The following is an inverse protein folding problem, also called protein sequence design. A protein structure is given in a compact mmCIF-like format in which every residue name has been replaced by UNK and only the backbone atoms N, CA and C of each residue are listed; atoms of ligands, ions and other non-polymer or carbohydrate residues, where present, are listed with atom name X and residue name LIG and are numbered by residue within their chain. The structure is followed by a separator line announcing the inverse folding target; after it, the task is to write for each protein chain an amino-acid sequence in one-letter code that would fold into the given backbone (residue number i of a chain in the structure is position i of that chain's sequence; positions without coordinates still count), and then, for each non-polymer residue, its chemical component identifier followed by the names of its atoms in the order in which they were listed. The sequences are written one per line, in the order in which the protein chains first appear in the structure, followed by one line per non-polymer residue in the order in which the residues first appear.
data_IF_735921138581
#
_entry.id   IF_735921138581
#
_cell.length_a   1.000
_cell.length_b   1.000
_cell.length_c   1.000
_cell.angle_alpha   90.00
_cell.angle_beta   90.00
_cell.angle_gamma   90.00
#
_symmetry.space_group_name_H-M   'P 1'
#
loop_
_entity.id
_entity.type
_entity.pdbx_description
1 polymer ?
#
# COMPACT_ATOMS: atom_id res chain seq x y z
N UNK A 1 -48.20 1.43 -34.35
CA UNK A 1 -47.14 1.72 -34.77
C UNK A 1 -46.40 2.89 -34.27
N UNK A 2 -45.55 2.15 -33.73
CA UNK A 2 -43.98 2.95 -34.39
C UNK A 2 -42.95 2.72 -32.82
N UNK A 3 -42.03 2.13 -32.86
CA UNK A 3 -41.07 1.33 -32.07
C UNK A 3 -40.07 2.58 -32.20
N UNK A 4 -39.74 3.09 -31.01
CA UNK A 4 -38.13 3.18 -30.62
C UNK A 4 -37.26 2.67 -30.01
N UNK A 5 -36.41 1.45 -31.24
CA UNK A 5 -35.39 1.30 -31.22
C UNK A 5 -34.65 2.04 -29.92
N UNK A 6 -34.33 1.37 -28.53
CA UNK A 6 -33.07 2.29 -27.73
C UNK A 6 -32.10 1.01 -28.18
N UNK A 7 -31.37 1.89 -29.14
CA UNK A 7 -29.57 0.40 -29.97
C UNK A 7 -29.14 0.67 -28.40
N UNK A 8 -28.76 -0.52 -27.34
CA UNK A 8 -27.59 -0.54 -26.74
C UNK A 8 -26.61 -0.88 -27.50
N UNK A 9 -26.04 0.47 -27.54
CA UNK A 9 -24.44 1.03 -27.62
C UNK A 9 -23.97 -0.01 -26.67
N UNK A 10 -23.56 -1.04 -26.60
CA UNK A 10 -22.24 -1.42 -25.39
C UNK A 10 -20.65 -1.06 -25.96
N UNK A 11 -20.86 0.68 -25.34
CA UNK A 11 -19.68 1.08 -25.30
C UNK A 11 -18.75 0.76 -24.41
N UNK A 12 -17.76 -0.08 -25.23
CA UNK A 12 -16.29 -0.34 -24.73
C UNK A 12 -15.57 1.05 -24.67
N UNK A 13 -15.91 0.96 -23.31
CA UNK A 13 -15.32 2.62 -22.69
C UNK A 13 -13.55 2.08 -22.59
N UNK A 14 -12.87 2.45 -23.45
CA UNK A 14 -11.23 2.64 -23.93
C UNK A 14 -11.18 3.60 -22.20
N UNK A 15 -9.99 2.77 -21.37
CA UNK A 15 -10.05 3.40 -20.01
C UNK A 15 -9.00 4.20 -20.40
N UNK A 16 -9.60 6.00 -19.65
CA UNK A 16 -8.08 6.74 -20.02
C UNK A 16 -7.16 6.24 -18.66
N UNK A 17 -5.88 6.65 -19.15
CA UNK A 17 -5.17 6.34 -18.31
C UNK A 17 -4.83 7.47 -17.30
N UNK A 18 -5.15 8.52 -17.02
CA UNK A 18 -5.51 9.49 -15.99
C UNK A 18 -6.54 9.93 -14.77
N UNK A 19 -7.09 8.49 -14.63
CA UNK A 19 -8.29 9.13 -13.89
C UNK A 19 -7.43 8.26 -12.70
N UNK A 20 -7.79 8.91 -11.23
CA UNK A 20 -6.68 8.41 -10.40
C UNK A 20 -7.46 7.01 -10.05
N UNK A 21 -6.27 5.78 -9.09
CA UNK A 21 -7.10 4.58 -9.05
C UNK A 21 -7.40 4.23 -7.80
N UNK A 22 -7.32 5.24 -7.06
CA UNK A 22 -8.38 5.48 -5.36
C UNK A 22 -9.37 7.36 -5.60
N UNK A 23 -10.22 6.79 -4.75
CA UNK A 23 -10.76 8.02 -4.01
C UNK A 23 -10.68 8.43 -2.88
N UNK A 24 -11.24 9.47 -2.80
CA UNK A 24 -11.77 10.41 -1.32
C UNK A 24 -12.63 10.00 -0.45
N UNK A 25 -13.20 8.76 -1.03
CA UNK A 25 -14.58 7.92 -0.34
C UNK A 25 -13.84 7.18 -0.07
N UNK A 26 -13.15 6.30 -0.64
CA UNK A 26 -12.82 5.21 -0.22
C UNK A 26 -12.27 4.80 1.52
N UNK A 27 -12.53 3.99 1.67
CA UNK A 27 -12.63 3.61 3.23
C UNK A 27 -12.11 2.03 3.19
N UNK A 28 -10.82 2.06 4.56
CA UNK A 28 -10.74 0.54 4.88
C UNK A 28 -11.87 -0.32 5.26
N UNK A 29 -11.54 -1.44 5.19
CA UNK A 29 -12.48 -2.56 5.46
C UNK A 29 -11.82 -4.06 6.57
N UNK A 30 -12.15 -4.69 7.53
CA UNK A 30 -12.04 -5.45 8.30
C UNK A 30 -11.35 -6.33 7.51
N UNK A 31 -9.56 -7.00 7.86
CA UNK A 31 -9.23 -8.49 7.00
C UNK A 31 -8.54 -8.61 7.86
N UNK A 32 -8.67 -9.92 7.72
CA UNK A 32 -7.72 -11.29 8.48
C UNK A 32 -6.91 -11.63 7.55
N UNK A 33 -5.72 -11.42 7.68
CA UNK A 33 -4.86 -12.44 7.24
C UNK A 33 -5.14 -13.62 7.41
N UNK A 34 -4.57 -14.47 5.98
CA UNK A 34 -4.53 -15.97 5.88
C UNK A 34 -4.12 -16.18 6.32
N UNK A 35 -2.27 -15.85 5.77
CA UNK A 35 -0.90 -16.38 5.78
C UNK A 35 -0.77 -16.25 7.29
N UNK A 36 -0.60 -14.72 8.17
CA UNK A 36 -0.71 -14.91 9.74
C UNK A 36 -1.93 -14.96 10.70
N UNK A 37 -2.52 -15.08 10.15
CA UNK A 37 -3.80 -14.68 11.23
C UNK A 37 -4.06 -13.45 11.90
N UNK A 38 -3.48 -12.36 11.35
CA UNK A 38 -3.60 -10.71 12.01
C UNK A 38 -4.57 -10.47 11.53
N UNK A 39 -5.77 -9.37 12.46
CA UNK A 39 -6.96 -8.88 12.26
C UNK A 39 -6.05 -7.36 11.87
N UNK A 40 -6.73 -6.84 11.14
CA UNK A 40 -6.35 -5.56 10.52
C UNK A 40 -7.42 -4.57 9.54
N UNK A 41 -7.04 -3.30 9.51
CA UNK A 41 -8.14 -2.45 8.58
C UNK A 41 -7.40 -2.42 7.02
N UNK A 42 -8.08 -2.87 6.01
CA UNK A 42 -7.49 -3.13 4.92
C UNK A 42 -8.02 -2.04 3.72
N UNK A 43 -7.23 -1.32 3.49
CA UNK A 43 -7.36 -0.59 1.67
C UNK A 43 -6.67 -1.27 0.39
N UNK A 44 -7.94 -1.43 -0.41
CA UNK A 44 -7.96 -2.14 -1.53
C UNK A 44 -8.18 -1.64 -2.70
N UNK A 45 -7.11 -1.42 -3.52
CA UNK A 45 -7.65 -0.72 -5.25
C UNK A 45 -7.78 -1.74 -6.04
N UNK A 46 -9.05 -1.84 -6.28
CA UNK A 46 -9.96 -3.01 -7.04
C UNK A 46 -8.94 -2.57 -8.52
N UNK A 47 -8.42 -1.48 -9.37
CA UNK A 47 -8.08 -1.26 -10.44
C UNK A 47 -6.55 -1.67 -10.85
N UNK A 48 -5.80 -1.64 -9.38
CA UNK A 48 -4.14 -1.81 -9.41
C UNK A 48 -4.03 -3.09 -9.00
N UNK A 49 -4.88 -3.48 -8.27
CA UNK A 49 -5.04 -5.08 -6.98
C UNK A 49 -4.04 -4.84 -6.11
N UNK A 50 -3.48 -3.52 -5.68
CA UNK A 50 -2.86 -3.50 -4.37
C UNK A 50 -3.79 -3.18 -3.28
N UNK A 51 -2.71 -3.73 -2.38
CA UNK A 51 -3.51 -3.96 -0.94
C UNK A 51 -2.60 -3.51 0.28
N UNK A 52 -3.12 -2.53 0.94
CA UNK A 52 -2.37 -1.85 2.02
C UNK A 52 -2.93 -2.30 3.18
N UNK A 53 -2.96 -3.22 4.21
CA UNK A 53 -3.50 -3.31 5.74
C UNK A 53 -2.83 -3.05 6.63
N UNK A 54 -3.20 -2.27 7.65
CA UNK A 54 -2.66 -2.16 8.97
C UNK A 54 -3.17 -2.28 10.02
N UNK A 55 -2.63 -2.95 11.24
CA UNK A 55 -3.05 -3.00 12.53
C UNK A 55 -2.59 -2.29 13.41
N UNK A 56 -2.78 -1.38 14.25
CA UNK A 56 -2.34 -0.47 15.31
C UNK A 56 -2.82 -1.31 16.55
N UNK A 57 -1.42 -1.15 17.26
CA UNK A 57 -1.66 -1.62 19.02
C UNK A 57 -2.38 -1.13 19.51
N UNK A 58 -3.78 -1.45 20.45
CA UNK A 58 -4.42 -0.97 21.33
C UNK A 58 -4.33 0.30 22.33
N UNK A 59 -2.84 0.23 22.66
CA UNK A 59 -2.57 1.46 23.47
C UNK A 59 -2.55 2.66 22.80
N UNK A 60 -3.03 3.63 22.95
CA UNK A 60 -3.24 4.63 22.45
C UNK A 60 -1.37 5.51 22.37
N UNK A 61 -1.01 5.95 21.61
CA UNK A 61 0.12 6.56 21.86
C UNK A 61 0.31 7.49 22.50
N UNK A 62 0.60 7.78 23.29
CA UNK A 62 1.54 9.01 24.08
C UNK A 62 1.84 10.03 23.11
N UNK A 63 0.83 10.84 23.18
CA UNK A 63 1.02 12.25 22.40
C UNK A 63 2.35 12.43 22.20
N UNK A 64 2.79 13.13 20.59
CA UNK A 64 4.66 12.69 20.30
C UNK A 64 5.49 12.00 20.96
N UNK A 65 5.14 10.66 21.19
CA UNK A 65 6.01 9.09 20.91
C UNK A 65 5.45 8.79 19.35
N UNK A 66 6.65 8.58 18.76
CA UNK A 66 6.55 7.89 17.44
C UNK A 66 6.16 6.27 17.89
N UNK A 67 5.03 6.00 17.24
CA UNK A 67 4.09 4.73 17.44
C UNK A 67 4.30 3.81 16.38
N UNK A 68 4.24 2.54 16.82
CA UNK A 68 4.53 1.72 15.94
C UNK A 68 3.54 0.55 15.55
N UNK A 69 3.60 0.27 14.01
CA UNK A 69 2.23 -0.64 13.48
C UNK A 69 2.72 -2.00 12.66
N UNK A 70 1.81 -2.84 12.52
CA UNK A 70 1.98 -4.23 11.85
C UNK A 70 0.84 -3.27 10.38
N UNK A 71 1.77 -3.65 9.68
CA UNK A 71 1.69 -3.37 8.15
C UNK A 71 1.56 -4.63 7.26
N UNK A 72 0.71 -4.92 6.22
CA UNK A 72 1.01 -6.04 5.18
C UNK A 72 0.86 -5.44 3.79
N UNK A 73 2.10 -5.52 3.15
CA UNK A 73 1.75 -4.43 1.36
C UNK A 73 1.15 -6.07 0.44
N UNK A 74 0.38 -6.10 -0.28
CA UNK A 74 0.15 -6.84 -1.59
C UNK A 74 0.05 -6.00 -2.84
N UNK A 75 1.24 -6.53 -3.70
CA UNK A 75 1.42 -6.21 -5.16
C UNK A 75 0.75 -6.91 -6.06
N UNK A 76 0.51 -6.60 -7.31
CA UNK A 76 0.79 -7.97 -8.65
C UNK A 76 1.72 -7.78 -9.06
N UNK A 77 2.62 -8.56 -9.63
CA UNK A 77 3.97 -8.81 -10.22
C UNK A 77 3.88 -9.26 -11.77
N UNK A 78 4.34 -8.40 -12.78
CA UNK A 78 4.58 -9.10 -13.98
C UNK A 78 6.09 -10.04 -14.26
N UNK A 79 5.91 -11.03 -14.24
CA UNK A 79 6.86 -12.51 -14.48
C UNK A 79 7.80 -12.36 -13.71
N UNK A 80 7.38 -11.82 -12.36
CA UNK A 80 8.66 -11.61 -11.17
C UNK A 80 8.68 -10.40 -10.81
N UNK A 81 8.65 -9.48 -11.64
CA UNK A 81 8.85 -7.69 -11.53
C UNK A 81 7.99 -7.20 -11.46
N UNK A 82 8.07 -6.13 -10.66
CA UNK A 82 7.33 -4.82 -10.27
C UNK A 82 7.70 -4.53 -8.78
N UNK A 83 7.52 -3.55 -8.29
CA UNK A 83 7.66 -2.86 -6.82
C UNK A 83 6.46 -2.00 -6.44
N UNK A 84 6.04 -1.91 -5.25
CA UNK A 84 5.20 -1.58 -4.30
C UNK A 84 5.88 -0.31 -3.58
N UNK A 85 4.83 0.45 -3.14
CA UNK A 85 5.30 2.03 -2.10
C UNK A 85 3.95 2.11 -1.51
N UNK A 86 4.46 2.78 0.06
CA UNK A 86 3.04 3.22 0.46
C UNK A 86 3.78 4.15 1.09
N UNK A 87 3.11 5.25 1.39
CA UNK A 87 3.25 6.65 2.08
C UNK A 87 2.29 6.71 3.01
N UNK A 88 2.58 7.54 3.90
CA UNK A 88 2.16 7.36 5.45
C UNK A 88 1.07 8.99 5.22
N UNK A 89 1.91 10.20 4.29
CA UNK A 89 1.01 11.38 4.21
C UNK A 89 0.55 11.44 3.45
N UNK A 90 -0.15 10.90 1.98
CA UNK A 90 -1.05 11.13 0.88
C UNK A 90 -0.17 11.92 -0.52
N UNK A 91 0.76 12.83 0.20
CA UNK A 91 1.45 13.74 -1.09
C UNK A 91 2.67 12.56 -1.18
N UNK A 92 3.34 13.20 -2.12
CA UNK A 92 5.01 12.49 -2.33
C UNK A 92 6.10 13.18 -1.87
N UNK A 93 5.62 14.94 -1.74
CA UNK A 93 6.51 15.48 -1.20
C UNK A 93 6.15 15.96 0.39
N UNK A 94 7.43 15.65 0.90
CA UNK A 94 7.79 15.65 2.75
C UNK A 94 6.87 14.10 3.02
N UNK A 95 6.89 13.30 2.27
CA UNK A 95 6.51 11.46 2.46
C UNK A 95 7.67 10.94 3.03
N UNK A 96 7.23 10.33 4.21
CA UNK A 96 8.40 9.19 4.29
C UNK A 96 7.21 7.46 3.78
N UNK A 97 8.11 7.26 2.81
CA UNK A 97 8.12 6.12 1.56
C UNK A 97 8.77 5.15 2.13
N UNK A 98 7.68 3.80 2.13
CA UNK A 98 8.48 2.29 2.30
C UNK A 98 8.25 1.95 0.97
N UNK A 99 9.48 1.96 0.20
CA UNK A 99 8.83 1.04 -1.15
C UNK A 99 9.68 -0.21 -1.10
N UNK A 100 8.99 -1.53 -1.42
CA UNK A 100 8.97 -2.90 -1.39
C UNK A 100 9.03 -3.66 -2.87
N UNK A 101 9.84 -4.75 -3.22
CA UNK A 101 9.93 -4.90 -4.33
C UNK A 101 10.27 -6.89 -4.06
N UNK A 102 10.10 -7.62 -4.95
CA UNK A 102 11.01 -9.40 -5.01
C UNK A 102 12.71 -9.33 -5.31
N UNK A 103 12.82 -9.94 -3.80
CA UNK A 103 14.48 -10.19 -4.14
C UNK A 103 14.73 -11.09 -5.14
N UNK A 104 14.11 -11.66 -5.79
CA UNK A 104 14.72 -12.76 -6.55
C UNK A 104 15.23 -13.96 -5.96
N UNK A 105 14.69 -14.29 -5.24
CA UNK A 105 14.78 -15.58 -4.33
C UNK A 105 13.77 -15.92 -3.36
N UNK A 106 12.34 -15.51 -3.52
CA UNK A 106 11.30 -15.70 -3.17
C UNK A 106 10.84 -14.80 -1.93
N UNK A 107 11.70 -13.95 -1.27
CA UNK A 107 11.69 -13.13 -0.40
C UNK A 107 11.03 -11.46 -1.09
N UNK A 108 10.75 -10.48 -0.07
CA UNK A 108 10.36 -9.38 -0.44
C UNK A 108 12.33 -8.53 0.29
N UNK A 109 12.36 -7.62 -0.55
CA UNK A 109 13.48 -6.79 -0.24
C UNK A 109 12.37 -5.15 0.42
N UNK A 110 12.88 -4.29 1.47
CA UNK A 110 12.19 -2.88 1.54
C UNK A 110 13.37 -1.88 1.69
N UNK A 111 13.20 -0.78 1.30
CA UNK A 111 13.57 0.65 1.37
C UNK A 111 12.73 1.95 2.31
N UNK A 112 13.07 2.55 2.78
CA UNK A 112 12.53 3.77 3.46
C UNK A 112 13.06 4.61 2.71
N UNK A 113 11.88 5.73 2.33
CA UNK A 113 12.65 6.53 0.97
C UNK A 113 11.83 8.43 1.36
N UNK A 114 12.70 9.18 0.99
CA UNK A 114 11.61 10.70 1.33
C UNK A 114 11.57 11.58 0.26
N UNK A 115 10.07 11.99 0.00
CA UNK A 115 10.29 13.05 -1.25
C UNK A 115 10.30 14.01 -0.51
N UNK A 116 11.48 15.01 -1.14
CA UNK A 116 11.44 16.71 -1.15
C UNK A 116 11.23 17.45 -2.09
N UNK A 117 10.50 16.50 -3.47
CA UNK A 117 10.19 16.70 -5.06
C UNK A 117 9.31 15.31 -5.81
N UNK A 118 9.04 15.58 -6.50
CA UNK A 118 8.61 14.46 -7.48
C UNK A 118 9.54 13.88 -8.00
N UNK A 119 10.78 13.78 -7.97
CA UNK A 119 12.18 13.37 -8.25
C UNK A 119 11.95 11.93 -7.25
N UNK A 120 12.74 11.07 -8.11
CA UNK A 120 13.28 9.76 -7.28
C UNK A 120 14.00 9.84 -6.14
N UNK A 121 13.21 9.69 -5.19
CA UNK A 121 13.62 9.77 -3.51
C UNK A 121 14.40 8.62 -3.17
N UNK A 122 15.16 9.67 -2.58
CA UNK A 122 16.56 8.98 -1.97
C UNK A 122 15.96 8.39 -0.95
N UNK A 123 17.31 7.25 -0.43
CA UNK A 123 16.95 6.21 0.94
C UNK A 123 17.12 6.95 2.04
N UNK A 124 16.10 7.04 2.83
CA UNK A 124 16.39 7.66 4.25
C UNK A 124 16.55 6.11 5.46
N UNK A 125 17.15 6.06 6.66
CA UNK A 125 17.51 5.53 7.55
C UNK A 125 17.67 6.73 9.01
N UNK A 126 17.32 5.95 9.89
CA UNK A 126 17.23 7.10 11.12
C UNK A 126 16.37 5.98 12.32
N UNK A 127 16.13 6.31 13.77
CA UNK A 127 15.72 5.60 14.84
C UNK A 127 14.40 4.74 14.04
N UNK A 128 13.73 4.62 12.95
CA UNK A 128 12.68 4.26 12.64
C UNK A 128 13.40 2.72 11.98
N UNK A 129 12.05 1.42 12.13
CA UNK A 129 13.07 0.37 11.41
C UNK A 129 11.98 -0.33 11.15
N UNK A 130 12.06 -1.50 10.02
CA UNK A 130 10.88 -2.62 9.57
C UNK A 130 11.49 -3.90 10.09
N UNK A 131 11.06 -5.15 10.47
CA UNK A 131 10.96 -6.18 10.62
C UNK A 131 9.79 -6.99 10.02
N UNK A 132 10.81 -8.20 9.24
CA UNK A 132 9.61 -8.64 8.83
C UNK A 132 9.29 -9.65 9.52
N UNK A 133 7.92 -10.02 9.30
CA UNK A 133 7.60 -11.23 9.82
C UNK A 133 7.28 -12.56 8.82
N UNK A 134 8.53 -13.44 9.16
CA UNK A 134 9.01 -14.33 8.53
C UNK A 134 7.76 -15.39 7.78
N UNK A 135 6.61 -15.32 8.60
CA UNK A 135 5.27 -15.99 7.69
C UNK A 135 4.70 -15.81 6.74
N UNK A 136 4.43 -14.14 7.07
CA UNK A 136 3.88 -13.27 6.04
C UNK A 136 5.31 -12.40 5.25
N UNK A 137 5.67 -13.38 4.70
CA UNK A 137 6.38 -12.36 3.72
C UNK A 137 6.41 -13.94 2.50
N UNK A 138 6.61 -12.95 1.17
CA UNK A 138 6.30 -14.27 0.16
C UNK A 138 6.42 -13.08 -1.01
N UNK A 139 7.09 -13.73 -2.26
CA UNK A 139 7.40 -13.71 -3.89
C UNK A 139 6.79 -14.64 -4.55
N UNK A 140 6.34 -14.49 -5.81
CA UNK A 140 6.20 -15.67 -6.98
C UNK A 140 5.98 -14.58 -8.30
N UNK A 141 5.71 -15.47 -9.33
CA UNK A 141 5.79 -14.45 -10.57
C UNK A 141 4.44 -13.38 -11.12
N UNK A 142 3.08 -13.62 -9.96
CA UNK A 142 2.41 -12.96 -10.09
C UNK A 142 2.29 -12.17 -9.10
N UNK A 143 2.62 -11.87 -8.35
CA UNK A 143 2.69 -11.36 -6.55
C UNK A 143 3.66 -11.36 -5.78
N UNK A 144 3.35 -10.48 -4.53
CA UNK A 144 4.26 -10.71 -2.72
C UNK A 144 3.35 -10.26 -2.21
N UNK A 145 2.85 -10.51 -1.10
CA UNK A 145 3.05 -10.13 0.09
C UNK A 145 4.15 -9.62 1.04
N UNK A 146 4.07 -8.62 1.60
CA UNK A 146 4.89 -8.27 2.53
C UNK A 146 4.25 -7.82 3.75
N UNK A 147 4.27 -8.56 5.40
CA UNK A 147 4.09 -8.30 6.15
C UNK A 147 4.87 -7.88 7.58
N UNK A 148 5.03 -6.84 7.97
CA UNK A 148 6.07 -5.90 8.31
C UNK A 148 5.50 -5.10 9.55
N UNK A 149 6.71 -5.11 11.11
CA UNK A 149 6.71 -4.58 11.72
C UNK A 149 7.26 -3.06 11.48
N UNK A 150 6.15 -1.82 11.79
CA UNK A 150 7.54 -0.98 11.60
C UNK A 150 6.98 -0.03 12.65
N UNK A 151 8.58 0.02 13.38
CA UNK A 151 8.62 0.40 14.49
C UNK A 151 8.93 1.77 14.39
N UNK A 152 8.42 3.06 15.58
CA UNK A 152 8.85 4.00 15.26
C UNK A 152 8.16 4.96 14.20
N UNK A 153 7.40 4.21 13.37
CA UNK A 153 7.35 4.49 11.89
C UNK A 153 6.28 5.75 11.82
N UNK A 154 5.46 5.87 12.75
CA UNK A 154 4.33 7.24 12.67
C UNK A 154 4.23 8.08 14.18
N UNK A 155 4.81 9.41 13.74
CA UNK A 155 5.20 10.57 14.23
C UNK A 155 3.83 10.69 15.00
N UNK A 156 3.70 10.97 16.62
CA UNK A 156 2.55 11.58 17.28
C UNK A 156 1.67 12.73 16.91
N UNK A 157 0.52 12.31 15.66
CA UNK A 157 -0.46 13.75 15.42
C UNK A 157 -0.29 13.56 14.17
N UNK A 158 -1.52 12.54 13.98
CA UNK A 158 -2.21 11.71 12.69
C UNK A 158 -1.74 12.58 11.87
N UNK A 159 -1.74 12.29 10.25
CA UNK A 159 -2.34 12.27 9.07
C UNK A 159 -1.98 11.24 8.66
N UNK A 160 -2.97 10.17 8.88
CA UNK A 160 -2.47 8.91 7.75
C UNK A 160 -3.22 9.72 6.29
N UNK A 161 -2.38 9.72 5.43
CA UNK A 161 -3.17 10.03 3.81
C UNK A 161 -2.49 8.95 3.16
N UNK A 162 -3.01 8.27 2.41
CA UNK A 162 -2.93 6.69 1.35
C UNK A 162 -2.22 6.40 0.37
N UNK A 163 -1.56 5.62 0.25
CA UNK A 163 -0.55 5.19 -0.71
C UNK A 163 -0.43 5.30 -2.32
N UNK A 164 0.41 5.39 -3.01
CA UNK A 164 0.02 5.69 -4.64
C UNK A 164 0.44 4.42 -5.36
N UNK A 165 -0.38 3.92 -6.24
CA UNK A 165 -0.32 2.96 -7.16
C UNK A 165 0.29 3.29 -8.20
N UNK A 166 1.66 2.72 -8.85
CA UNK A 166 2.33 2.62 -10.07
C UNK A 166 1.56 1.85 -10.78
#
# INVERSE_FOLDING_TARGET
FLACLFSRSTLIHAQDSDEPTSSASQVSAPFVDHTTGLTMERFFGARTQFGFAMSLHSTPPVARTPSSFIGQLTFPLVNGQGWGAMGLTGDMEGNFILAVWPDGAGGVMASFRQGTNEDNPPEVTGSFAVRLLPDGVSANATSFSYTFLCEKCSAGGGRCGWGWEW
#
